data_IF_747765262287
#
_entry.id   IF_747765262287
#
_cell.length_a   1.000
_cell.length_b   1.000
_cell.length_c   1.000
_cell.angle_alpha   90.00
_cell.angle_beta   90.00
_cell.angle_gamma   90.00
#
_symmetry.space_group_name_H-M   'P 1'
#
loop_
_entity.id
_entity.type
_entity.pdbx_description
1 polymer ?
#
# COMPACT_ATOMS: atom_id res chain seq x y z
N UNK A 1 4.47 20.24 -26.01
CA UNK A 1 5.51 20.61 -24.96
C UNK A 1 6.60 21.93 -25.24
N UNK A 2 7.34 21.72 -26.08
CA UNK A 2 7.76 22.90 -26.73
C UNK A 2 7.15 23.15 -28.12
N UNK A 3 6.80 24.50 -27.71
CA UNK A 3 6.00 25.00 -29.23
C UNK A 3 6.29 26.43 -29.28
N UNK A 4 6.11 26.94 -30.25
CA UNK A 4 6.56 28.16 -30.84
C UNK A 4 6.05 29.23 -30.24
N UNK A 5 4.93 29.14 -29.42
CA UNK A 5 4.05 29.82 -28.73
C UNK A 5 4.29 28.97 -27.38
N UNK A 6 5.01 29.99 -26.62
CA UNK A 6 5.20 29.23 -24.82
C UNK A 6 3.95 29.05 -24.11
N UNK A 7 3.74 27.56 -23.79
CA UNK A 7 2.47 27.61 -22.66
C UNK A 7 2.16 28.93 -21.51
N UNK A 8 1.55 29.66 -21.76
CA UNK A 8 1.33 30.91 -20.94
C UNK A 8 1.20 30.71 -19.61
N UNK A 9 1.12 29.43 -19.02
CA UNK A 9 1.19 29.08 -17.55
C UNK A 9 2.51 28.01 -17.04
N UNK A 10 2.65 28.23 -16.67
CA UNK A 10 4.08 27.04 -15.43
C UNK A 10 3.24 25.65 -15.51
N UNK A 11 3.63 24.72 -16.43
CA UNK A 11 2.90 23.44 -16.88
C UNK A 11 4.29 22.22 -16.49
N UNK A 12 3.55 21.41 -15.64
CA UNK A 12 3.94 19.87 -15.36
C UNK A 12 3.22 19.01 -15.83
N UNK A 13 3.96 18.42 -16.44
CA UNK A 13 3.69 16.71 -17.46
C UNK A 13 4.07 15.76 -16.65
N UNK A 14 3.17 14.69 -16.15
CA UNK A 14 3.48 13.38 -15.62
C UNK A 14 2.84 12.65 -16.60
N UNK A 15 3.80 11.20 -17.47
CA UNK A 15 3.78 10.42 -17.87
C UNK A 15 3.86 9.40 -17.11
N UNK A 16 3.12 7.93 -17.58
CA UNK A 16 2.70 6.88 -16.73
C UNK A 16 2.98 5.67 -17.97
N UNK A 17 3.84 4.76 -17.77
CA UNK A 17 4.04 3.92 -18.58
C UNK A 17 4.49 2.37 -18.21
N UNK A 18 4.30 0.99 -18.41
CA UNK A 18 3.96 -0.15 -18.16
C UNK A 18 5.21 -0.68 -18.89
N UNK A 19 5.27 -0.08 -19.91
CA UNK A 19 5.91 -0.25 -21.43
C UNK A 19 7.33 0.74 -21.77
N UNK A 20 8.26 1.06 -20.91
CA UNK A 20 9.38 2.60 -21.25
C UNK A 20 9.85 2.01 -22.41
N UNK A 21 9.93 0.80 -23.49
CA UNK A 21 10.45 0.86 -24.53
C UNK A 21 9.98 1.40 -25.93
N UNK A 22 8.86 1.00 -25.47
CA UNK A 22 7.74 1.41 -26.12
C UNK A 22 7.39 3.33 -26.90
N UNK A 23 7.89 3.77 -25.69
CA UNK A 23 8.00 5.85 -25.81
C UNK A 23 8.94 5.67 -26.75
N UNK A 24 8.32 6.80 -27.67
CA UNK A 24 9.19 7.14 -29.01
C UNK A 24 10.65 8.02 -28.34
N UNK A 25 12.02 7.59 -29.20
CA UNK A 25 13.21 8.13 -28.12
C UNK A 25 13.00 9.92 -28.28
N UNK A 26 12.38 10.45 -29.22
CA UNK A 26 12.48 11.84 -28.93
C UNK A 26 11.71 12.24 -28.33
N UNK A 27 10.50 11.77 -27.32
CA UNK A 27 9.78 12.24 -26.12
C UNK A 27 10.91 12.07 -24.95
N UNK A 28 11.81 11.35 -24.91
CA UNK A 28 12.85 11.17 -23.93
C UNK A 28 13.87 12.09 -24.19
N UNK A 29 13.71 13.19 -24.60
CA UNK A 29 14.96 14.15 -24.64
C UNK A 29 14.76 15.12 -23.53
N UNK A 30 15.84 16.12 -22.90
CA UNK A 30 15.46 16.65 -22.75
C UNK A 30 14.65 18.22 -22.73
N UNK A 31 13.76 18.64 -21.94
CA UNK A 31 12.92 19.62 -22.28
C UNK A 31 11.60 18.74 -22.68
N UNK A 32 11.35 17.48 -22.32
CA UNK A 32 10.43 16.98 -22.65
C UNK A 32 9.97 15.95 -21.37
N UNK A 33 9.97 14.49 -21.54
CA UNK A 33 9.87 13.46 -20.61
C UNK A 33 11.35 13.22 -20.32
N UNK A 34 12.20 14.47 -19.37
CA UNK A 34 13.60 14.39 -19.12
C UNK A 34 13.87 13.49 -17.95
N UNK A 35 13.40 13.85 -16.77
CA UNK A 35 12.68 12.86 -15.78
C UNK A 35 12.18 11.97 -15.77
N UNK A 36 13.19 10.85 -15.14
CA UNK A 36 12.57 9.25 -15.44
C UNK A 36 12.49 8.35 -13.91
N UNK A 37 11.66 8.11 -13.44
CA UNK A 37 11.20 7.47 -11.91
C UNK A 37 11.01 5.91 -12.22
N UNK A 38 12.03 4.75 -11.99
CA UNK A 38 11.31 3.48 -11.93
C UNK A 38 10.81 3.11 -10.60
N UNK A 39 9.32 2.53 -10.58
CA UNK A 39 8.68 2.17 -9.60
C UNK A 39 8.60 1.18 -9.74
N UNK A 40 9.57 -0.15 -8.81
CA UNK A 40 9.64 -1.51 -8.60
C UNK A 40 8.67 -1.80 -7.42
N UNK A 41 8.25 -2.95 -7.81
CA UNK A 41 7.68 -3.69 -6.52
C UNK A 41 8.29 -4.11 -5.32
N UNK A 42 7.34 -3.70 -3.85
CA UNK A 42 8.25 -4.15 -3.04
C UNK A 42 8.89 -4.38 -2.62
N UNK A 43 10.08 -5.09 -2.59
CA UNK A 43 11.22 -6.01 -2.29
C UNK A 43 11.47 -6.19 -0.73
N UNK A 44 11.14 -4.84 0.00
CA UNK A 44 12.02 -5.44 1.14
C UNK A 44 10.47 -5.48 2.17
N UNK A 45 10.75 -6.57 3.39
CA UNK A 45 9.52 -6.21 4.60
C UNK A 45 9.02 -4.96 4.55
N UNK A 46 10.05 -4.21 5.37
CA UNK A 46 9.43 -2.92 6.16
C UNK A 46 8.89 -2.41 4.39
N UNK A 47 8.98 -2.66 3.25
CA UNK A 47 8.00 -1.72 1.89
C UNK A 47 6.74 -2.08 2.52
N UNK A 48 6.84 -3.68 2.37
CA UNK A 48 5.39 -3.97 2.67
C UNK A 48 4.13 -3.86 3.56
N UNK A 49 5.27 -3.75 4.94
CA UNK A 49 4.69 -3.33 5.76
C UNK A 49 4.26 -2.33 5.87
N UNK A 50 4.96 -1.37 5.24
CA UNK A 50 4.80 0.19 4.88
C UNK A 50 3.32 0.50 4.36
N UNK A 51 3.09 -0.34 3.16
CA UNK A 51 1.78 -0.34 1.94
C UNK A 51 0.58 -1.40 3.55
N UNK A 52 0.87 -2.15 3.82
CA UNK A 52 -0.12 -2.75 4.82
C UNK A 52 -0.58 -1.96 5.76
N UNK A 53 0.31 -0.93 6.41
CA UNK A 53 -0.07 -0.18 7.23
C UNK A 53 -1.02 0.94 6.85
N UNK A 54 -1.07 1.30 5.15
CA UNK A 54 -1.83 2.10 5.10
C UNK A 54 -3.40 1.49 5.03
N UNK A 55 -3.28 0.11 4.40
CA UNK A 55 -4.54 -0.33 3.91
C UNK A 55 -5.09 -0.82 5.18
N UNK A 56 -4.80 -1.13 6.56
CA UNK A 56 -4.71 -1.69 7.08
C UNK A 56 -5.18 -1.08 8.91
N UNK A 57 -4.45 0.30 8.47
CA UNK A 57 -4.22 1.32 9.46
C UNK A 57 -5.80 1.82 10.09
N UNK A 58 -6.76 1.91 9.08
CA UNK A 58 -8.25 2.31 9.38
C UNK A 58 -8.49 1.24 10.50
N UNK A 59 -8.49 0.14 9.72
CA UNK A 59 -9.51 -0.82 10.19
C UNK A 59 -8.72 -1.33 11.74
N UNK A 60 -7.16 -1.10 11.93
CA UNK A 60 -6.81 -1.44 13.41
C UNK A 60 -7.16 -0.01 14.40
N UNK A 61 -7.59 0.96 13.89
CA UNK A 61 -8.03 1.96 14.58
C UNK A 61 -9.26 1.79 14.84
N UNK A 62 -9.91 1.32 14.11
CA UNK A 62 -11.80 0.64 14.36
C UNK A 62 -12.31 -0.23 15.17
N UNK A 63 -11.11 -0.91 15.46
CA UNK A 63 -10.94 -2.07 16.54
C UNK A 63 -11.64 -3.43 15.56
N UNK A 64 -11.16 -3.18 14.95
CA UNK A 64 -11.75 -4.09 13.35
C UNK A 64 -10.82 -5.74 13.40
N UNK A 65 -9.90 -5.76 13.88
CA UNK A 65 -8.67 -6.34 13.73
C UNK A 65 -8.45 -6.72 15.29
N UNK A 66 -8.35 -8.29 15.60
CA UNK A 66 -8.12 -8.92 16.71
C UNK A 66 -6.37 -8.95 17.00
N UNK A 67 -6.16 -8.21 17.44
CA UNK A 67 -4.38 -7.80 18.24
C UNK A 67 -4.13 -7.84 19.22
N UNK A 68 -3.14 -8.05 20.49
CA UNK A 68 -2.84 -7.55 21.44
C UNK A 68 -3.49 -6.30 22.09
N UNK A 69 -2.68 -5.37 21.32
CA UNK A 69 -2.57 -3.95 21.10
C UNK A 69 -3.74 -2.91 20.85
N UNK A 70 -4.79 -3.49 20.47
CA UNK A 70 -5.82 -3.40 19.90
C UNK A 70 -6.27 -2.36 21.25
N UNK A 71 -7.45 -1.09 20.11
CA UNK A 71 -7.42 0.41 21.01
C UNK A 71 -8.53 -0.15 21.92
N UNK A 72 -8.07 0.64 23.37
CA UNK A 72 -9.26 0.36 24.63
C UNK A 72 -10.66 0.91 23.84
N UNK A 73 -11.14 0.17 24.34
CA UNK A 73 -13.36 0.40 24.17
C UNK A 73 -13.48 -0.04 23.12
N UNK A 74 -13.01 -0.40 22.32
CA UNK A 74 -13.01 -1.22 20.63
C UNK A 74 -13.87 -2.44 20.67
N UNK A 75 -15.03 -3.58 19.88
CA UNK A 75 -15.03 -4.36 19.92
C UNK A 75 -13.76 -5.32 20.02
N UNK A 76 -12.69 -5.20 19.40
CA UNK A 76 -11.36 -5.97 19.35
C UNK A 76 -11.03 -6.82 20.76
N UNK A 77 -11.01 -5.43 21.53
CA UNK A 77 -10.39 -4.72 22.81
C UNK A 77 -11.04 -5.90 23.63
N UNK A 78 -12.76 -5.62 23.43
CA UNK A 78 -13.54 -6.32 24.66
C UNK A 78 -13.44 -8.05 24.02
N UNK A 79 -13.09 -8.25 22.77
CA UNK A 79 -13.09 -10.18 22.48
C UNK A 79 -12.18 -10.14 23.22
N UNK A 80 -10.40 -9.35 23.13
CA UNK A 80 -10.00 -10.11 23.55
C UNK A 80 -9.66 -10.46 24.92
N UNK A 81 -9.94 -9.93 25.85
CA UNK A 81 -10.71 -9.89 27.41
C UNK A 81 -11.20 -11.13 27.53
N UNK A 82 -12.38 -11.37 26.60
CA UNK A 82 -13.11 -12.73 26.71
C UNK A 82 -12.02 -13.99 26.32
N UNK A 83 -11.63 -14.10 25.34
CA UNK A 83 -10.89 -15.14 24.68
C UNK A 83 -9.64 -15.61 25.37
N UNK A 84 -9.37 -15.12 26.36
CA UNK A 84 -8.23 -15.82 27.21
C UNK A 84 -6.86 -15.56 26.45
N UNK A 85 -5.86 -15.04 26.14
CA UNK A 85 -4.26 -14.30 25.72
C UNK A 85 -3.62 -15.47 26.15
N UNK A 86 -3.16 -16.39 25.32
CA UNK A 86 -1.93 -16.66 24.92
C UNK A 86 -0.88 -16.26 23.64
N UNK A 87 -1.80 -16.77 22.56
CA UNK A 87 -1.20 -16.69 21.21
C UNK A 87 -1.23 -15.35 20.09
N UNK A 88 -2.11 -14.55 20.67
CA UNK A 88 -2.37 -13.06 19.49
C UNK A 88 -1.25 -12.22 19.69
N UNK A 89 -0.99 -11.85 18.36
CA UNK A 89 0.61 -11.29 17.73
C UNK A 89 0.36 -9.55 18.29
N UNK A 90 0.72 -8.44 18.31
CA UNK A 90 0.64 -7.43 18.30
C UNK A 90 0.79 -6.83 16.75
N UNK A 91 -0.26 -5.65 16.73
CA UNK A 91 0.02 -4.99 15.51
C UNK A 91 0.73 -4.55 14.40
N UNK A 92 1.68 -4.72 14.90
CA UNK A 92 3.40 -4.75 13.93
C UNK A 92 4.03 -5.64 14.14
N UNK A 93 3.71 -6.91 15.08
CA UNK A 93 3.99 -8.49 14.89
C UNK A 93 2.88 -9.38 13.74
N UNK A 94 1.56 -8.83 13.46
CA UNK A 94 0.58 -9.05 12.38
C UNK A 94 1.19 -8.54 10.50
N UNK A 95 1.75 -7.28 10.65
CA UNK A 95 1.89 -6.66 9.76
C UNK A 95 3.37 -7.23 9.17
N UNK A 96 4.17 -7.86 10.05
CA UNK A 96 5.84 -8.45 9.70
C UNK A 96 5.38 -9.76 9.43
N UNK A 97 4.76 -10.20 9.75
CA UNK A 97 4.19 -11.91 10.09
C UNK A 97 3.54 -11.84 8.34
N UNK A 98 2.23 -10.98 7.66
CA UNK A 98 1.79 -10.73 6.72
C UNK A 98 2.48 -10.46 5.66
N UNK A 99 3.76 -9.55 5.61
CA UNK A 99 4.87 -8.89 4.90
C UNK A 99 5.86 -9.97 4.35
N UNK A 100 6.10 -10.80 5.27
CA UNK A 100 6.72 -12.17 4.97
C UNK A 100 5.97 -12.79 3.97
N UNK A 101 4.92 -13.48 4.16
CA UNK A 101 4.07 -14.43 3.76
C UNK A 101 3.48 -13.63 1.71
N UNK A 102 3.35 -12.58 2.14
CA UNK A 102 3.19 -11.44 0.69
C UNK A 102 4.22 -11.30 -0.11
N UNK A 103 5.34 -12.04 -0.24
CA UNK A 103 6.79 -11.93 -0.68
C UNK A 103 6.18 -11.90 -2.17
N UNK A 104 6.70 -10.94 -2.66
CA UNK A 104 6.38 -11.15 -4.13
C UNK A 104 5.47 -10.02 -4.80
N UNK A 105 4.58 -10.00 -4.03
CA UNK A 105 3.58 -9.15 -4.01
C UNK A 105 3.74 -7.84 -4.65
N UNK A 106 2.26 -7.42 -5.26
CA UNK A 106 2.42 -5.78 -6.31
C UNK A 106 1.55 -5.25 -4.80
N UNK A 107 1.86 -4.03 -5.09
CA UNK A 107 1.35 -2.88 -4.24
C UNK A 107 -0.58 -3.42 -4.09
N UNK A 108 -0.79 -3.63 -5.53
CA UNK A 108 -2.17 -3.66 -5.59
C UNK A 108 -2.89 -4.96 -5.40
N UNK A 109 -1.87 -6.38 -5.15
CA UNK A 109 -2.29 -7.46 -4.70
C UNK A 109 -1.93 -7.30 -2.99
N UNK A 110 -1.55 -6.70 -2.50
CA UNK A 110 -1.49 -6.55 -1.15
C UNK A 110 -2.69 -5.70 -0.48
N UNK A 111 -3.05 -4.68 -1.28
CA UNK A 111 -4.31 -3.88 -0.78
C UNK A 111 -5.66 -4.84 -1.54
N UNK A 112 -5.31 -5.73 -2.62
CA UNK A 112 -6.37 -6.53 -2.68
C UNK A 112 -7.01 -7.78 -1.56
N UNK A 113 -5.59 -8.42 -0.70
CA UNK A 113 -5.57 -9.21 -0.04
C UNK A 113 -7.19 -8.68 1.27
N UNK A 114 -6.21 -7.15 2.10
CA UNK A 114 -6.66 -6.73 2.86
C UNK A 114 -8.02 -6.63 2.74
N UNK A 115 -8.63 -6.01 1.55
CA UNK A 115 -10.13 -5.67 1.54
C UNK A 115 -10.84 -7.56 1.38
N UNK A 116 -10.26 -8.46 0.76
CA UNK A 116 -11.17 -9.64 0.43
C UNK A 116 -10.98 -10.55 2.32
N UNK A 117 -10.03 -9.95 2.99
CA UNK A 117 -9.71 -10.43 4.40
C UNK A 117 -11.30 -9.73 5.08
N UNK A 118 -11.37 -8.28 4.57
CA UNK A 118 -12.32 -7.72 5.40
C UNK A 118 -13.31 -8.12 5.08
N UNK A 119 -13.42 -8.52 3.57
CA UNK A 119 -15.05 -8.47 3.32
C UNK A 119 -16.03 -10.30 3.22
N UNK A 120 -14.45 -10.99 4.09
CA UNK A 120 -14.56 -12.55 4.47
C UNK A 120 -14.93 -12.08 5.62
N UNK A 121 -14.70 -11.40 6.53
CA UNK A 121 -15.27 -11.33 7.93
C UNK A 121 -16.70 -10.39 8.19
N UNK A 122 -17.32 -10.03 7.40
CA UNK A 122 -18.71 -9.44 7.32
C UNK A 122 -19.38 -10.69 6.82
N UNK A 123 -18.78 -11.58 6.16
CA UNK A 123 -20.05 -12.84 5.94
C UNK A 123 -20.10 -13.68 6.47
N UNK A 124 -19.15 -13.60 8.08
CA UNK A 124 -19.24 -14.51 9.11
C UNK A 124 -20.11 -13.70 10.41
#
# INVERSE_FOLDING_TARGET
MDGVDGLGVPTLVIGLTNKRTLIEPALMRPGRFEVQVEVPPPRTVAQRVSILKVHMGHMFRAGRVLVRDAPDGTAAALRLERTGHKDIPSYEELLDLLAIECDGMSGASLAGVTRAAASRALER
#
